data_IF_140391178651
#
_entry.id   IF_140391178651
#
_cell.length_a   1.000
_cell.length_b   1.000
_cell.length_c   1.000
_cell.angle_alpha   90.00
_cell.angle_beta   90.00
_cell.angle_gamma   90.00
#
_symmetry.space_group_name_H-M   'P 1'
#
loop_
_entity.id
_entity.type
_entity.pdbx_description
1 polymer ?
#
# COMPACT_ATOMS: atom_id res chain seq x y z
N UNK A 1 47.25 -16.29 -48.24
CA UNK A 1 47.37 -15.75 -47.07
C UNK A 1 46.11 -14.73 -47.07
N UNK A 2 44.93 -15.73 -46.45
CA UNK A 2 43.51 -14.86 -45.80
C UNK A 2 42.88 -15.28 -44.60
N UNK A 3 42.86 -16.90 -44.35
CA UNK A 3 42.62 -17.60 -43.60
C UNK A 3 42.63 -17.82 -42.29
N UNK A 4 43.75 -17.42 -41.57
CA UNK A 4 44.74 -17.38 -40.66
C UNK A 4 43.92 -16.21 -39.73
N UNK A 5 43.47 -14.77 -40.73
CA UNK A 5 43.15 -13.44 -39.85
C UNK A 5 41.65 -13.90 -39.61
N UNK A 6 40.82 -14.60 -39.93
CA UNK A 6 39.24 -15.00 -39.91
C UNK A 6 38.75 -15.43 -38.13
N UNK A 7 39.53 -16.22 -37.76
CA UNK A 7 39.74 -16.97 -36.72
C UNK A 7 40.24 -16.78 -35.37
N UNK A 8 40.90 -14.84 -35.44
CA UNK A 8 41.80 -14.71 -34.34
C UNK A 8 41.12 -13.22 -34.08
N UNK A 9 39.83 -13.33 -34.33
CA UNK A 9 38.32 -12.51 -34.19
C UNK A 9 37.48 -12.48 -33.24
N UNK A 10 37.12 -14.15 -32.99
CA UNK A 10 36.33 -14.24 -32.35
C UNK A 10 36.54 -14.21 -30.72
N UNK A 11 36.78 -13.45 -30.40
CA UNK A 11 36.81 -13.11 -28.85
C UNK A 11 35.75 -13.18 -28.13
N UNK A 12 36.05 -14.28 -27.09
CA UNK A 12 34.95 -14.11 -26.11
C UNK A 12 33.51 -13.01 -26.10
N UNK A 13 32.42 -13.25 -26.67
CA UNK A 13 31.32 -12.47 -26.45
C UNK A 13 30.29 -13.37 -26.03
N UNK A 14 30.98 -13.78 -24.77
CA UNK A 14 29.51 -14.58 -23.96
C UNK A 14 28.92 -13.55 -22.75
N UNK A 15 29.80 -12.56 -22.47
CA UNK A 15 29.50 -11.74 -20.87
C UNK A 15 28.77 -10.44 -21.63
N UNK A 16 28.88 -9.75 -22.57
CA UNK A 16 28.14 -8.70 -22.80
C UNK A 16 26.47 -9.07 -23.19
N UNK A 17 26.28 -10.37 -23.97
CA UNK A 17 24.94 -10.72 -24.07
C UNK A 17 24.45 -11.35 -22.67
N UNK A 18 24.85 -11.45 -21.55
CA UNK A 18 24.74 -12.35 -20.15
C UNK A 18 24.16 -10.73 -19.10
N UNK A 19 25.46 -9.73 -19.67
CA UNK A 19 24.74 -8.85 -18.53
C UNK A 19 23.55 -7.72 -18.73
N UNK A 20 23.17 -7.60 -20.05
CA UNK A 20 21.93 -7.13 -20.55
C UNK A 20 19.98 -7.86 -19.74
N UNK A 21 20.30 -8.90 -19.97
CA UNK A 21 18.66 -9.65 -19.48
C UNK A 21 19.07 -9.49 -17.87
N UNK A 22 20.24 -9.63 -17.58
CA UNK A 22 20.49 -9.51 -15.47
C UNK A 22 20.35 -8.28 -15.21
N UNK A 23 20.01 -7.07 -15.66
CA UNK A 23 20.54 -5.56 -15.71
C UNK A 23 18.82 -5.42 -15.87
N UNK A 24 18.21 -6.06 -16.85
CA UNK A 24 16.88 -5.73 -16.91
C UNK A 24 16.05 -6.67 -15.57
N UNK A 25 16.57 -7.67 -15.90
CA UNK A 25 15.77 -8.39 -14.47
C UNK A 25 15.80 -7.59 -12.87
N UNK A 26 17.28 -6.99 -12.88
CA UNK A 26 17.39 -6.49 -11.65
C UNK A 26 16.68 -5.35 -11.51
N UNK A 27 16.62 -4.49 -12.55
CA UNK A 27 15.24 -3.26 -12.92
C UNK A 27 13.85 -3.43 -12.36
N UNK A 28 13.31 -4.47 -13.12
CA UNK A 28 12.07 -5.29 -12.98
C UNK A 28 12.04 -6.07 -11.60
N UNK A 29 12.99 -6.40 -10.86
CA UNK A 29 12.81 -6.40 -9.48
C UNK A 29 12.62 -5.36 -9.03
N UNK A 30 13.35 -4.28 -9.46
CA UNK A 30 13.69 -3.28 -8.17
C UNK A 30 12.17 -1.95 -8.48
N UNK A 31 11.34 -2.17 -9.34
CA UNK A 31 10.19 -1.61 -9.62
C UNK A 31 9.20 -2.66 -8.90
N UNK A 32 9.03 -3.93 -8.66
CA UNK A 32 8.50 -5.07 -8.05
C UNK A 32 8.08 -4.34 -7.06
N UNK A 33 9.45 -4.73 -5.92
CA UNK A 33 9.36 -4.59 -4.80
C UNK A 33 8.91 -3.29 -4.62
N UNK A 34 9.51 -1.58 -4.86
CA UNK A 34 8.92 -0.71 -4.74
C UNK A 34 7.33 -0.52 -4.69
N UNK A 35 7.10 -1.62 -5.79
CA UNK A 35 5.39 -1.54 -6.50
C UNK A 35 4.77 -2.28 -5.21
N UNK A 36 5.26 -3.63 -4.46
CA UNK A 36 5.21 -4.26 -3.38
C UNK A 36 4.76 -3.62 -1.84
N UNK A 37 5.79 -2.30 -1.95
CA UNK A 37 6.39 -1.91 -0.13
C UNK A 37 5.14 -0.27 -0.33
N UNK A 38 4.89 0.05 -1.72
CA UNK A 38 3.54 0.83 -1.68
C UNK A 38 2.46 0.21 -1.38
N UNK A 39 2.22 -0.71 -2.28
CA UNK A 39 0.50 -1.65 -1.10
C UNK A 39 1.06 -2.11 0.17
N UNK A 40 1.91 -2.78 0.63
CA UNK A 40 1.82 -3.19 1.78
C UNK A 40 1.66 -1.72 2.89
N UNK A 41 2.43 -0.41 2.47
CA UNK A 41 2.21 0.55 3.13
C UNK A 41 0.72 1.27 3.19
N UNK A 42 0.18 1.40 1.66
CA UNK A 42 -1.22 1.58 1.56
C UNK A 42 -2.19 0.61 2.82
N UNK A 43 -1.95 -0.74 2.49
CA UNK A 43 -3.01 -1.24 2.74
C UNK A 43 -3.08 -1.39 4.41
N UNK A 44 -1.31 -1.57 5.11
CA UNK A 44 -1.29 -1.16 6.48
C UNK A 44 -1.96 0.28 6.79
N UNK A 45 -2.14 1.19 6.30
CA UNK A 45 -2.59 2.67 6.49
C UNK A 45 -4.33 2.71 6.29
N UNK A 46 -4.62 1.64 5.59
CA UNK A 46 -6.48 1.31 5.43
C UNK A 46 -6.64 0.76 6.72
N UNK A 47 -5.93 -0.41 6.87
CA UNK A 47 -6.39 -1.05 7.84
C UNK A 47 -6.06 -0.76 9.81
N UNK A 48 -4.94 0.49 9.69
CA UNK A 48 -4.98 1.37 10.77
C UNK A 48 -5.95 1.90 11.16
N UNK A 49 -7.04 2.74 10.19
CA UNK A 49 -7.93 3.62 9.51
C UNK A 49 -9.00 2.84 9.75
N UNK A 50 -9.34 1.46 9.27
CA UNK A 50 -10.21 0.63 9.42
C UNK A 50 -10.50 0.59 11.32
N UNK A 51 -9.24 0.38 11.81
CA UNK A 51 -9.53 -0.24 13.19
C UNK A 51 -9.54 0.70 13.87
N UNK A 52 -9.15 1.84 13.36
CA UNK A 52 -9.50 2.96 14.56
C UNK A 52 -10.67 3.95 14.56
N UNK A 53 -11.11 3.70 13.37
CA UNK A 53 -12.70 4.35 13.04
C UNK A 53 -13.71 3.36 13.19
N UNK A 54 -13.81 1.86 13.13
CA UNK A 54 -14.23 0.67 14.07
C UNK A 54 -14.26 0.93 15.57
N UNK A 55 -13.48 1.26 16.31
CA UNK A 55 -13.35 1.25 17.97
C UNK A 55 -13.73 2.33 17.98
N UNK A 56 -13.84 3.82 17.04
CA UNK A 56 -14.37 5.01 17.51
C UNK A 56 -15.34 4.86 17.68
N UNK A 57 -16.41 4.28 16.16
CA UNK A 57 -17.75 3.95 16.41
C UNK A 57 -18.32 3.06 17.26
N UNK A 58 -17.57 1.76 17.34
CA UNK A 58 -18.16 1.06 18.55
C UNK A 58 -18.04 1.42 19.85
N UNK A 59 -17.31 2.36 20.60
CA UNK A 59 -17.53 3.13 21.82
C UNK A 59 -18.54 4.14 21.72
N UNK A 60 -18.67 4.86 20.45
CA UNK A 60 -19.63 5.82 20.61
C UNK A 60 -21.20 5.25 20.71
N UNK A 61 -21.25 4.46 19.86
CA UNK A 61 -22.91 3.15 19.56
C UNK A 61 -22.65 2.45 21.15
N UNK A 62 -21.96 1.78 21.68
CA UNK A 62 -21.87 1.50 22.76
C UNK A 62 -22.46 2.83 24.05
N UNK A 63 -21.83 3.56 24.04
CA UNK A 63 -22.19 4.86 24.68
C UNK A 63 -23.76 5.07 24.30
N UNK A 64 -24.26 4.90 23.61
CA UNK A 64 -25.95 5.17 23.04
C UNK A 64 -26.66 4.25 23.12
N UNK A 65 -26.22 2.64 23.73
CA UNK A 65 -26.71 1.38 23.62
C UNK A 65 -27.48 0.87 22.64
N UNK A 66 -27.05 1.48 21.52
CA UNK A 66 -27.43 0.56 20.34
C UNK A 66 -26.17 -0.18 19.69
N UNK A 67 -26.89 -1.49 19.64
CA UNK A 67 -26.25 -2.83 19.59
C UNK A 67 -26.03 -2.60 18.02
N UNK A 68 -27.32 -2.41 17.08
CA UNK A 68 -26.85 -2.18 15.78
C UNK A 68 -25.71 -1.41 15.00
N UNK A 69 -25.52 0.30 15.89
CA UNK A 69 -24.56 0.79 15.94
C UNK A 69 -22.78 -0.09 16.02
N UNK A 70 -22.95 -0.65 16.87
CA UNK A 70 -21.91 -1.19 17.41
C UNK A 70 -21.52 -2.68 16.07
N UNK A 71 -22.51 -3.26 15.97
CA UNK A 71 -22.08 -4.22 14.78
C UNK A 71 -21.79 -3.60 13.62
N UNK A 72 -22.54 -2.28 12.81
CA UNK A 72 -22.31 -1.97 12.00
C UNK A 72 -20.95 -1.03 12.01
N UNK A 73 -20.31 -0.70 12.96
CA UNK A 73 -18.98 0.05 13.17
C UNK A 73 -17.80 -1.09 13.45
N UNK A 74 -18.05 -2.20 13.49
CA UNK A 74 -17.71 -3.50 13.23
C UNK A 74 -17.72 -3.95 12.06
N UNK A 75 -18.52 -4.26 11.28
CA UNK A 75 -18.60 -4.83 9.80
C UNK A 75 -18.30 -3.73 8.86
N UNK A 76 -18.45 -2.58 8.72
CA UNK A 76 -18.63 -1.23 8.23
C UNK A 76 -17.41 -0.85 8.09
N UNK A 77 -16.32 -0.81 6.98
CA UNK A 77 -14.95 0.38 7.12
C UNK A 77 -15.44 1.99 7.52
N UNK A 78 -15.04 2.07 8.30
CA UNK A 78 -15.14 3.84 8.44
C UNK A 78 -16.81 4.22 8.63
N UNK A 79 -17.70 3.34 8.72
CA UNK A 79 -18.83 3.84 9.19
C UNK A 79 -18.95 3.96 10.72
N UNK A 80 -18.30 3.80 11.73
CA UNK A 80 -17.66 4.71 12.96
C UNK A 80 -17.06 6.48 12.87
N UNK A 81 -16.01 6.31 12.06
CA UNK A 81 -15.41 7.71 11.29
C UNK A 81 -16.57 8.43 10.64
N UNK A 82 -17.44 8.03 9.84
CA UNK A 82 -18.25 8.68 9.13
C UNK A 82 -19.58 9.10 9.85
N UNK A 83 -19.79 8.53 11.32
CA UNK A 83 -20.91 8.42 11.99
C UNK A 83 -20.42 9.59 13.07
N UNK A 84 -19.00 9.42 13.19
CA UNK A 84 -18.62 10.62 14.22
C UNK A 84 -17.78 11.64 13.98
N UNK A 85 -17.34 11.88 12.68
CA UNK A 85 -16.72 12.99 12.32
C UNK A 85 -17.05 14.48 12.32
N UNK A 86 -18.70 14.50 11.90
CA UNK A 86 -19.35 15.31 12.12
C UNK A 86 -19.32 15.90 13.45
N UNK A 87 -19.86 15.18 14.14
CA UNK A 87 -19.43 14.84 15.84
C UNK A 87 -18.07 16.29 16.03
N UNK A 88 -17.34 15.24 15.54
CA UNK A 88 -15.63 15.78 15.93
C UNK A 88 -15.54 17.58 15.78
N UNK A 89 -16.26 17.37 14.39
CA UNK A 89 -15.59 18.80 13.44
C UNK A 89 -16.36 19.66 14.35
N UNK A 90 -17.64 19.27 14.78
CA UNK A 90 -18.46 20.05 15.51
C UNK A 90 -18.66 20.44 16.72
N UNK A 91 -17.70 19.63 17.71
CA UNK A 91 -17.28 20.27 18.86
C UNK A 91 -15.89 20.96 18.48
N UNK A 92 -14.93 20.55 17.84
CA UNK A 92 -13.09 21.33 17.68
C UNK A 92 -13.82 22.58 17.00
N UNK A 93 -14.48 23.14 16.65
CA UNK A 93 -15.44 24.51 15.99
C UNK A 93 -15.85 25.35 17.19
N UNK A 94 -15.91 24.18 18.65
CA UNK A 94 -15.88 25.39 19.64
C UNK A 94 -17.60 26.04 19.75
N UNK A 95 -18.58 24.79 18.95
CA UNK A 95 -19.95 24.71 19.49
C UNK A 95 -20.50 26.33 19.89
N UNK A 96 -20.59 26.95 18.70
CA UNK A 96 -21.21 28.49 19.07
C UNK A 96 -22.86 28.58 17.81
N UNK A 97 -23.89 28.15 18.68
CA UNK A 97 -24.69 27.95 18.67
C UNK A 97 -25.06 30.05 18.60
#
# INVERSE_FOLDING_TARGET
MTLYESLERQDPQPAVAAERPQRQLLEIRGVSSLTEALGLMLVSLLLMTWALGAYAGIVYWSVQGSIWGVVLSAIVPGFGAATTLPLYLWLGSGGSL
#
